data_IF_762572075223
#
_entry.id   IF_762572075223
#
_cell.length_a   1.000
_cell.length_b   1.000
_cell.length_c   1.000
_cell.angle_alpha   90.00
_cell.angle_beta   90.00
_cell.angle_gamma   90.00
#
_symmetry.space_group_name_H-M   'P 1'
#
loop_
_entity.id
_entity.type
_entity.pdbx_description
1 polymer ?
#
# COMPACT_ATOMS: atom_id res chain seq x y z
N UNK A 1 28.65 -2.34 -38.40
CA UNK A 1 27.39 -2.70 -38.22
C UNK A 1 27.51 -2.16 -36.12
N UNK A 2 27.07 -0.67 -36.00
CA UNK A 2 26.90 -0.15 -35.00
C UNK A 2 25.56 -0.25 -34.41
N UNK A 3 25.44 -1.48 -33.59
CA UNK A 3 24.55 -1.94 -32.33
C UNK A 3 24.03 -0.32 -31.90
N UNK A 4 22.75 0.50 -32.16
CA UNK A 4 21.93 0.81 -31.64
C UNK A 4 21.21 -0.24 -30.75
N UNK A 5 22.36 -0.25 -29.50
CA UNK A 5 21.77 -0.70 -28.12
C UNK A 5 21.25 0.71 -27.43
N UNK A 6 19.74 0.36 -27.84
CA UNK A 6 18.76 1.19 -27.44
C UNK A 6 19.11 1.82 -26.20
N UNK A 7 19.26 3.11 -26.14
CA UNK A 7 19.69 3.47 -24.94
C UNK A 7 18.65 3.47 -24.05
N UNK A 8 19.15 2.75 -23.01
CA UNK A 8 18.16 2.37 -21.61
C UNK A 8 17.63 3.29 -21.02
N UNK A 9 16.54 3.58 -21.16
CA UNK A 9 15.73 4.63 -20.84
C UNK A 9 15.22 4.96 -19.44
N UNK A 10 16.10 3.88 -18.18
CA UNK A 10 15.88 4.04 -17.51
C UNK A 10 17.08 3.27 -16.57
N UNK A 11 17.90 4.29 -16.25
CA UNK A 11 19.45 3.95 -15.55
C UNK A 11 19.47 3.44 -14.59
N UNK A 12 18.49 3.38 -14.14
CA UNK A 12 18.43 2.96 -12.34
C UNK A 12 17.98 1.27 -12.17
N UNK A 13 17.24 0.73 -13.33
CA UNK A 13 16.91 -0.02 -13.13
C UNK A 13 17.04 -1.02 -14.63
N UNK A 14 18.15 -1.50 -14.74
CA UNK A 14 18.67 -2.32 -16.26
C UNK A 14 18.14 -3.71 -16.06
N UNK A 15 17.81 -4.01 -17.14
CA UNK A 15 17.95 -5.46 -17.83
C UNK A 15 16.01 -5.94 -17.12
N UNK A 16 17.06 -6.82 -16.34
CA UNK A 16 15.74 -7.78 -15.59
C UNK A 16 14.96 -7.24 -14.74
N UNK A 17 15.65 -6.49 -13.66
CA UNK A 17 14.86 -5.44 -12.53
C UNK A 17 13.95 -4.53 -13.08
N UNK A 18 13.95 -4.15 -14.32
CA UNK A 18 12.71 -3.53 -14.98
C UNK A 18 11.63 -4.32 -15.27
N UNK A 19 11.91 -5.42 -15.68
CA UNK A 19 10.95 -6.42 -15.98
C UNK A 19 10.01 -6.67 -14.63
N UNK A 20 10.78 -7.49 -13.46
CA UNK A 20 10.28 -7.67 -12.66
C UNK A 20 9.70 -6.45 -11.57
N UNK A 21 10.18 -5.36 -11.32
CA UNK A 21 9.89 -4.25 -10.45
C UNK A 21 8.88 -3.34 -11.06
N UNK A 22 8.96 -3.12 -12.33
CA UNK A 22 8.45 -2.36 -13.24
C UNK A 22 6.94 -2.85 -13.76
N UNK A 23 7.06 -4.24 -13.94
CA UNK A 23 5.91 -5.01 -14.54
C UNK A 23 5.39 -6.14 -13.82
N UNK A 24 6.08 -7.18 -13.04
CA UNK A 24 6.05 -8.32 -12.23
C UNK A 24 5.70 -7.96 -11.83
N UNK A 25 5.87 -7.31 -10.47
CA UNK A 25 6.08 -6.78 -9.22
C UNK A 25 4.56 -6.08 -9.04
N UNK A 26 4.03 -5.32 -9.50
CA UNK A 26 2.99 -4.46 -9.51
C UNK A 26 1.70 -5.19 -9.85
N UNK A 27 1.45 -5.84 -10.72
CA UNK A 27 0.52 -6.54 -11.60
C UNK A 27 0.38 -8.30 -10.41
N UNK A 28 0.88 -8.43 -9.70
CA UNK A 28 1.35 -9.66 -8.92
C UNK A 28 0.65 -8.88 -7.66
N UNK A 29 1.09 -8.06 -7.52
CA UNK A 29 0.56 -7.24 -6.17
C UNK A 29 -1.09 -6.32 -6.30
N UNK A 30 -1.48 -6.35 -7.74
CA UNK A 30 -2.95 -5.77 -8.05
C UNK A 30 -3.75 -7.23 -8.28
N UNK A 31 -3.19 -8.74 -8.47
CA UNK A 31 -4.22 -9.76 -8.76
C UNK A 31 -5.21 -10.12 -7.63
N UNK A 32 -4.35 -9.45 -6.23
CA UNK A 32 -5.36 -10.02 -5.16
C UNK A 32 -6.48 -9.03 -5.33
N UNK A 33 -6.49 -7.86 -5.70
CA UNK A 33 -7.23 -7.12 -5.74
C UNK A 33 -8.55 -7.66 -6.58
N UNK A 34 -8.18 -7.86 -7.83
CA UNK A 34 -9.29 -8.19 -9.20
C UNK A 34 -9.66 -9.88 -8.40
N UNK A 35 -9.07 -10.36 -8.19
CA UNK A 35 -9.65 -11.50 -7.74
C UNK A 35 -10.66 -11.46 -6.45
N UNK A 36 -10.48 -11.16 -5.51
CA UNK A 36 -11.74 -10.27 -4.27
C UNK A 36 -12.30 -10.18 -5.49
N UNK A 37 -12.44 -8.83 -5.83
CA UNK A 37 -13.53 -8.05 -5.85
C UNK A 37 -14.60 -8.13 -7.75
N UNK A 38 -13.74 -8.83 -8.17
CA UNK A 38 -14.22 -9.58 -9.44
C UNK A 38 -14.67 -10.53 -9.87
N UNK A 39 -13.59 -11.52 -9.61
CA UNK A 39 -14.27 -12.95 -9.48
C UNK A 39 -12.48 -13.61 -9.62
N UNK A 40 -12.34 -14.33 -8.56
CA UNK A 40 -13.71 -15.42 -7.93
C UNK A 40 -14.66 -15.33 -6.41
N UNK A 41 -14.12 -13.90 -5.89
CA UNK A 41 -14.49 -13.18 -4.80
C UNK A 41 -13.94 -13.55 -3.97
N UNK A 42 -14.69 -12.79 -2.72
CA UNK A 42 -13.66 -12.56 -1.30
C UNK A 42 -13.39 -14.16 -0.59
N UNK A 43 -14.94 -14.76 -0.52
CA UNK A 43 -14.61 -16.41 0.04
C UNK A 43 -13.83 -17.44 -0.70
N UNK A 44 -13.56 -16.73 -2.16
CA UNK A 44 -12.47 -18.06 -2.66
C UNK A 44 -11.33 -17.38 -2.64
N UNK A 45 -10.92 -16.39 -2.46
CA UNK A 45 -9.93 -15.66 -1.93
C UNK A 45 -9.36 -15.93 -0.53
N UNK A 46 -10.40 -15.47 0.95
CA UNK A 46 -10.02 -16.30 1.72
C UNK A 46 -9.73 -17.93 1.95
N UNK A 47 -10.53 -18.72 0.91
CA UNK A 47 -10.23 -19.58 1.08
C UNK A 47 -8.75 -20.78 0.77
N UNK A 48 -8.39 -19.48 -0.20
CA UNK A 48 -6.79 -19.58 -0.98
C UNK A 48 -5.89 -19.62 -0.16
N UNK A 49 -5.94 -18.47 1.28
CA UNK A 49 -5.11 -18.41 2.36
C UNK A 49 -4.32 -19.77 2.91
N UNK A 50 -5.05 -20.69 2.93
CA UNK A 50 -4.54 -22.00 3.91
C UNK A 50 -4.46 -23.26 2.44
N UNK A 51 -4.52 -24.00 2.11
CA UNK A 51 -4.48 -25.05 0.74
C UNK A 51 -5.53 -26.07 1.67
N UNK A 52 -6.18 -25.66 0.72
CA UNK A 52 -7.40 -27.40 1.36
C UNK A 52 -8.09 -27.95 0.20
N UNK A 53 -8.64 -29.09 0.35
CA UNK A 53 -9.11 -29.77 -0.79
C UNK A 53 -10.67 -29.40 -0.57
N UNK A 54 -11.03 -28.91 0.18
CA UNK A 54 -12.99 -28.34 0.11
C UNK A 54 -13.21 -27.44 -0.46
N UNK A 55 -14.10 -27.36 -0.97
CA UNK A 55 -14.51 -26.09 -1.81
C UNK A 55 -14.90 -24.71 -0.63
N UNK A 56 -15.09 -23.61 -0.91
CA UNK A 56 -15.75 -22.71 -0.32
C UNK A 56 -16.71 -22.92 0.39
N UNK A 57 -16.76 -22.64 1.71
CA UNK A 57 -18.02 -22.84 2.75
C UNK A 57 -18.63 -21.44 2.44
N UNK A 58 -19.33 -21.18 1.90
CA UNK A 58 -21.01 -20.09 2.34
C UNK A 58 -19.89 -18.64 2.06
N UNK A 59 -20.99 -17.97 3.21
CA UNK A 59 -21.28 -16.24 3.19
C UNK A 59 -20.12 -16.22 4.19
N UNK A 60 -18.81 -15.35 4.15
CA UNK A 60 -17.75 -15.21 5.16
C UNK A 60 -18.59 -14.48 6.17
N UNK A 61 -18.00 -14.61 7.07
CA UNK A 61 -18.38 -13.58 8.27
C UNK A 61 -18.00 -12.06 8.29
N UNK A 62 -18.85 -11.47 8.86
CA UNK A 62 -18.78 -10.20 8.35
C UNK A 62 -17.69 -9.26 8.91
N UNK A 63 -16.72 -9.66 9.68
CA UNK A 63 -15.69 -9.17 10.11
C UNK A 63 -14.27 -9.95 9.55
N UNK A 64 -14.54 -11.28 8.71
CA UNK A 64 -13.81 -11.90 7.89
C UNK A 64 -13.46 -11.12 6.59
N UNK A 65 -14.90 -10.41 5.93
CA UNK A 65 -15.22 -10.23 5.03
C UNK A 65 -14.37 -8.89 4.98
N UNK A 66 -14.35 -8.01 5.79
CA UNK A 66 -13.82 -6.38 6.38
C UNK A 66 -11.94 -6.92 5.96
N UNK A 67 -11.65 -8.41 7.16
CA UNK A 67 -10.47 -8.16 6.57
C UNK A 67 -9.95 -8.16 5.36
N UNK A 68 -10.63 -9.43 4.75
CA UNK A 68 -10.24 -9.75 3.48
C UNK A 68 -10.26 -8.53 2.35
N UNK A 69 -11.38 -7.52 2.43
CA UNK A 69 -11.63 -6.19 1.56
C UNK A 69 -10.35 -5.07 1.87
N UNK A 70 -10.03 -5.32 3.28
CA UNK A 70 -9.04 -4.07 3.79
C UNK A 70 -7.73 -4.56 3.42
N UNK A 71 -7.34 -6.08 3.45
CA UNK A 71 -6.20 -6.57 2.29
C UNK A 71 -6.56 -5.93 1.30
N UNK A 72 -7.38 -6.57 0.67
CA UNK A 72 -7.59 -6.30 -1.00
C UNK A 72 -6.94 -5.47 -1.48
N UNK A 73 -7.37 -3.80 -0.79
CA UNK A 73 -7.08 -2.48 -0.98
C UNK A 73 -5.93 -2.40 -0.84
N UNK A 74 -4.56 -2.56 -0.17
CA UNK A 74 -3.90 -2.72 0.70
C UNK A 74 -3.01 -3.12 -0.79
N UNK A 75 -3.15 -4.40 -1.26
CA UNK A 75 -2.48 -4.65 -2.33
C UNK A 75 -2.77 -3.79 -3.66
N UNK A 76 -3.85 -3.86 -3.34
CA UNK A 76 -4.11 -2.49 -4.93
C UNK A 76 -2.88 -1.19 -4.70
N UNK A 77 -3.07 -1.09 -3.40
CA UNK A 77 -2.39 0.61 -2.85
C UNK A 77 -0.82 0.59 -3.25
N UNK A 78 -0.38 -0.35 -2.54
CA UNK A 78 1.46 -1.05 -2.64
C UNK A 78 1.51 -1.36 -4.50
N UNK A 79 0.69 -2.02 -5.16
CA UNK A 79 1.00 -1.82 -6.20
C UNK A 79 0.96 -0.58 -7.13
N UNK A 80 0.02 -0.11 -6.79
CA UNK A 80 -0.49 1.09 -7.10
C UNK A 80 0.87 2.53 -7.10
N UNK A 81 1.36 2.66 -6.22
CA UNK A 81 2.56 3.12 -5.47
C UNK A 81 3.96 2.52 -5.71
N UNK A 82 3.53 1.42 -6.26
CA UNK A 82 5.50 0.20 -6.89
C UNK A 82 4.80 0.60 -8.91
N UNK A 83 3.78 0.53 -9.39
CA UNK A 83 3.65 0.79 -10.76
C UNK A 83 3.92 2.39 -11.42
N UNK A 84 3.22 3.25 -10.06
CA UNK A 84 3.22 5.18 -11.05
C UNK A 84 4.48 5.68 -10.16
N UNK A 85 4.84 5.23 -8.90
CA UNK A 85 6.12 6.02 -8.67
C UNK A 85 6.91 5.64 -9.43
N UNK A 86 7.19 4.01 -9.39
CA UNK A 86 8.92 4.25 -10.12
C UNK A 86 8.70 4.88 -11.98
N UNK A 87 7.60 5.10 -12.16
CA UNK A 87 7.40 5.43 -13.92
C UNK A 87 7.37 7.12 -13.79
N UNK A 88 7.21 7.57 -12.80
CA UNK A 88 7.28 9.00 -12.27
C UNK A 88 8.39 9.60 -12.09
N UNK A 89 9.43 8.54 -11.39
CA UNK A 89 10.86 8.81 -11.03
C UNK A 89 12.05 8.85 -12.49
N UNK A 90 11.60 7.87 -13.21
CA UNK A 90 11.89 7.56 -14.88
C UNK A 90 11.75 8.67 -15.38
N UNK A 91 10.59 9.30 -15.35
CA UNK A 91 9.66 10.43 -16.06
C UNK A 91 10.05 11.94 -15.66
N UNK A 92 10.31 11.92 -14.46
CA UNK A 92 11.03 13.20 -13.77
C UNK A 92 12.32 13.38 -13.73
N UNK A 93 13.05 12.40 -13.49
CA UNK A 93 14.53 12.57 -13.35
C UNK A 93 15.38 11.82 -14.46
N UNK A 94 15.20 12.30 -15.68
CA UNK A 94 15.76 11.18 -17.11
C UNK A 94 17.46 11.02 -17.25
N UNK A 95 17.75 12.57 -16.02
CA UNK A 95 19.41 12.88 -16.42
C UNK A 95 20.11 12.94 -15.08
N UNK A 96 19.45 12.40 -13.93
CA UNK A 96 19.92 12.02 -13.02
C UNK A 96 19.80 10.74 -11.86
N UNK A 97 20.89 9.75 -13.04
CA UNK A 97 20.73 8.61 -12.05
C UNK A 97 20.71 8.32 -10.67
N UNK A 98 21.41 8.93 -10.08
CA UNK A 98 22.04 9.00 -8.59
C UNK A 98 20.82 9.09 -7.91
N UNK A 99 19.91 10.14 -8.47
CA UNK A 99 19.02 10.44 -8.34
C UNK A 99 17.66 9.68 -7.75
N UNK A 100 17.18 8.78 -8.82
CA UNK A 100 16.60 7.60 -9.71
C UNK A 100 16.99 7.02 -8.08
N UNK A 101 18.14 6.23 -8.20
CA UNK A 101 18.31 5.06 -7.24
C UNK A 101 18.49 5.20 -6.00
N UNK A 102 18.78 6.80 -5.15
CA UNK A 102 18.26 7.16 -4.05
C UNK A 102 16.83 6.76 -3.59
N UNK A 103 15.89 7.41 -4.93
CA UNK A 103 14.23 7.26 -4.41
C UNK A 103 13.65 5.73 -4.72
N UNK A 104 14.67 5.13 -5.50
CA UNK A 104 14.05 3.21 -5.66
C UNK A 104 14.59 2.66 -4.75
N UNK A 105 16.04 3.32 -4.27
CA UNK A 105 16.94 2.23 -3.08
C UNK A 105 15.50 2.48 -1.87
N UNK A 106 15.42 3.97 -1.53
CA UNK A 106 14.16 3.96 -0.15
C UNK A 106 13.48 2.99 -0.62
N UNK A 107 12.14 3.09 -1.77
CA UNK A 107 11.39 2.11 -1.88
C UNK A 107 11.95 0.41 -2.09
N UNK A 108 12.72 0.17 -2.17
CA UNK A 108 13.17 -1.45 -2.33
C UNK A 108 13.68 -1.71 -0.76
N UNK A 109 13.49 -0.35 -0.29
CA UNK A 109 14.60 -1.04 1.41
C UNK A 109 13.28 -1.05 2.10
N UNK A 110 12.02 -0.16 1.76
CA UNK A 110 10.81 -0.42 2.54
C UNK A 110 9.72 -2.12 2.05
N UNK A 111 9.98 -2.16 0.90
CA UNK A 111 10.02 -3.31 0.48
C UNK A 111 10.73 -4.30 1.09
N UNK A 112 11.74 -4.69 0.85
CA UNK A 112 12.80 -5.54 1.88
C UNK A 112 12.48 -5.33 3.10
N UNK A 113 12.53 -4.72 3.86
CA UNK A 113 11.91 -4.62 5.39
C UNK A 113 10.70 -5.13 4.83
N UNK A 114 10.00 -5.31 4.49
CA UNK A 114 8.73 -6.13 4.63
C UNK A 114 8.82 -7.47 4.35
N UNK A 115 9.70 -7.68 3.04
CA UNK A 115 10.08 -9.03 2.73
C UNK A 115 10.89 -9.80 3.80
N UNK A 116 11.96 -9.04 4.66
CA UNK A 116 12.95 -9.53 5.52
C UNK A 116 11.57 -9.51 6.84
N UNK A 117 10.20 -8.45 6.90
CA UNK A 117 9.27 -8.87 8.24
C UNK A 117 8.86 -10.61 7.65
N UNK A 118 8.56 -10.84 6.81
CA UNK A 118 8.91 -12.22 5.90
C UNK A 118 10.05 -13.00 6.71
N UNK A 119 11.12 -12.66 6.43
CA UNK A 119 12.35 -13.48 6.86
C UNK A 119 13.24 -13.25 8.25
N UNK A 120 12.75 -12.03 8.97
CA UNK A 120 12.87 -12.06 10.64
C UNK A 120 11.65 -12.93 11.27
N UNK A 121 11.63 -13.58 12.60
CA UNK A 121 10.98 -14.77 13.18
C UNK A 121 9.61 -14.09 13.44
N UNK A 122 9.10 -13.24 12.27
CA UNK A 122 7.42 -12.75 12.13
C UNK A 122 6.73 -13.19 11.61
N UNK A 123 6.71 -13.26 10.14
CA UNK A 123 5.86 -13.80 8.86
C UNK A 123 6.09 -14.62 7.92
N UNK A 124 7.43 -15.21 7.70
CA UNK A 124 7.54 -16.43 7.25
C UNK A 124 7.31 -16.81 8.30
N UNK A 125 7.24 -17.21 9.83
CA UNK A 125 7.06 -17.58 10.58
C UNK A 125 5.36 -17.79 10.71
N UNK A 126 4.87 -16.80 10.82
CA UNK A 126 3.14 -16.46 10.85
C UNK A 126 2.60 -17.29 9.78
N UNK A 127 2.88 -17.17 8.76
CA UNK A 127 2.39 -17.83 7.17
C UNK A 127 2.70 -19.39 7.56
N UNK A 128 3.94 -19.78 7.92
CA UNK A 128 4.53 -21.13 8.37
C UNK A 128 4.11 -21.26 9.55
N UNK A 129 3.86 -20.61 10.37
CA UNK A 129 2.72 -21.07 12.09
C UNK A 129 1.32 -21.38 11.42
N UNK A 130 0.93 -20.22 10.85
CA UNK A 130 -0.52 -20.82 10.20
C UNK A 130 -0.61 -21.94 9.49
N UNK A 131 -0.01 -21.91 8.40
CA UNK A 131 0.60 -23.46 7.84
C UNK A 131 0.39 -24.81 9.00
N UNK A 132 -0.58 -26.07 8.43
CA UNK A 132 -0.35 -27.37 8.78
C UNK A 132 0.58 -27.48 9.18
N UNK A 133 1.31 -28.10 10.21
CA UNK A 133 2.31 -28.99 10.09
C UNK A 133 3.16 -30.00 9.01
N UNK A 134 2.02 -31.05 8.82
CA UNK A 134 1.89 -31.64 7.43
C UNK A 134 2.64 -31.05 6.22
N UNK A 135 1.97 -29.44 5.92
CA UNK A 135 2.20 -28.61 4.79
C UNK A 135 3.60 -27.94 4.69
N UNK A 136 3.81 -27.15 5.49
CA UNK A 136 4.66 -26.79 5.98
C UNK A 136 6.15 -27.21 5.17
N UNK A 137 6.74 -28.59 5.14
CA UNK A 137 7.65 -29.15 4.41
C UNK A 137 7.40 -29.88 3.23
N UNK A 138 6.11 -29.56 2.83
CA UNK A 138 5.48 -30.30 1.64
C UNK A 138 5.40 -29.05 0.49
N UNK A 139 6.53 -28.44 -0.21
CA UNK A 139 5.68 -27.52 -1.15
C UNK A 139 5.04 -27.79 -2.32
N UNK A 140 5.05 -29.31 -2.45
CA UNK A 140 3.99 -29.67 -3.96
C UNK A 140 2.95 -29.74 -3.34
N UNK A 141 2.43 -29.75 -1.83
CA UNK A 141 1.60 -29.18 -1.73
C UNK A 141 0.44 -27.80 -1.83
N UNK A 142 1.42 -27.10 -1.66
CA UNK A 142 0.98 -25.87 -1.68
C UNK A 142 0.17 -24.98 -3.56
N UNK A 143 -0.71 -24.31 -2.57
CA UNK A 143 -1.73 -23.93 -3.55
C UNK A 143 -1.00 -22.42 -4.32
N UNK A 144 -0.98 -21.71 -5.26
CA UNK A 144 -0.59 -20.83 -5.65
C UNK A 144 -0.41 -19.55 -5.05
N UNK A 145 -1.28 -19.53 -4.01
CA UNK A 145 -1.21 -18.09 -3.32
C UNK A 145 -0.05 -17.97 -2.28
N UNK A 146 0.22 -19.80 -1.71
CA UNK A 146 1.11 -20.03 -0.74
C UNK A 146 2.08 -19.39 -1.61
N UNK A 147 2.36 -20.36 -2.67
CA UNK A 147 3.53 -20.25 -3.36
C UNK A 147 3.66 -18.64 -3.85
N UNK A 148 3.03 -17.56 -3.79
CA UNK A 148 3.10 -16.00 -4.16
C UNK A 148 3.74 -15.67 -2.61
N UNK A 149 2.86 -16.16 -1.72
CA UNK A 149 3.43 -15.57 -0.36
C UNK A 149 4.79 -15.86 0.51
N UNK A 150 5.11 -17.13 -0.39
CA UNK A 150 6.35 -17.53 0.25
C UNK A 150 7.55 -17.50 -0.62
N UNK A 151 7.21 -18.35 -2.11
CA UNK A 151 8.64 -18.45 -3.02
C UNK A 151 8.53 -17.55 -3.48
N UNK A 152 7.63 -16.98 -4.14
CA UNK A 152 7.69 -15.27 -5.04
C UNK A 152 8.05 -14.43 -4.10
N UNK A 153 7.83 -13.91 -2.47
CA UNK A 153 8.64 -12.79 -2.50
C UNK A 153 9.80 -13.31 -1.89
N UNK A 154 10.46 -14.75 -1.51
CA UNK A 154 11.84 -14.71 -1.12
C UNK A 154 12.53 -14.95 -2.29
N UNK A 155 12.23 -14.88 -3.78
CA UNK A 155 12.99 -14.36 -4.99
C UNK A 155 12.89 -12.85 -5.18
N UNK A 156 12.10 -11.92 -4.67
CA UNK A 156 11.89 -10.79 -5.04
C UNK A 156 12.91 -10.49 -3.86
N UNK A 157 12.93 -11.06 -2.96
CA UNK A 157 14.22 -10.38 -1.74
C UNK A 157 15.47 -10.80 -2.09
N UNK A 158 15.51 -11.81 -2.42
CA UNK A 158 17.08 -12.43 -3.04
C UNK A 158 17.08 -10.94 -4.80
N UNK A 159 16.70 -11.05 -5.28
CA UNK A 159 16.45 -9.81 -6.57
C UNK A 159 16.90 -8.39 -5.99
N UNK A 160 15.99 -8.01 -4.58
CA UNK A 160 16.35 -6.67 -4.25
C UNK A 160 17.95 -6.81 -3.07
N UNK A 161 18.21 -7.72 -2.80
CA UNK A 161 19.57 -7.67 -1.66
C UNK A 161 20.40 -7.90 -2.91
N UNK A 162 20.60 -8.54 -4.43
CA UNK A 162 21.60 -8.66 -5.49
C UNK A 162 21.76 -7.33 -6.36
N UNK A 163 20.53 -6.32 -5.82
CA UNK A 163 20.44 -4.53 -6.66
C UNK A 163 20.89 -4.13 -5.38
N UNK A 164 20.92 -4.22 -3.99
CA UNK A 164 21.50 -3.23 -3.16
C UNK A 164 23.20 -3.87 -3.27
N UNK A 165 23.65 -4.82 -3.42
CA UNK A 165 25.17 -5.33 -3.46
C UNK A 165 25.39 -4.76 -4.59
N UNK A 166 25.10 -4.52 -5.77
CA UNK A 166 25.07 -3.56 -6.70
C UNK A 166 25.46 -1.93 -6.50
N UNK A 167 24.40 -1.55 -5.60
CA UNK A 167 23.94 0.13 -5.47
C UNK A 167 24.75 0.15 -3.82
N UNK A 168 26.22 1.13 -4.08
CA UNK A 168 26.65 1.83 -3.11
C UNK A 168 25.98 3.06 -2.47
N UNK A 169 25.11 2.38 -0.74
CA UNK A 169 24.63 3.24 0.01
C UNK A 169 24.78 4.96 0.48
N UNK A 170 24.39 5.66 -0.26
CA UNK A 170 24.92 6.98 0.80
C UNK A 170 23.85 7.30 2.03
N UNK A 171 24.56 8.47 2.42
CA UNK A 171 23.81 8.86 4.36
C UNK A 171 22.98 9.96 3.82
N UNK A 172 21.85 10.23 4.66
CA UNK A 172 20.64 10.82 4.86
C UNK A 172 20.40 11.96 6.27
N UNK A 173 20.47 13.39 5.36
CA UNK A 173 20.07 14.39 6.50
C UNK A 173 18.77 14.81 6.49
N UNK A 174 18.17 15.87 7.51
CA UNK A 174 16.97 15.97 8.27
C UNK A 174 16.46 17.48 7.37
N UNK A 175 15.04 17.41 7.19
CA UNK A 175 13.97 18.46 6.96
C UNK A 175 13.92 19.36 7.94
N UNK A 176 12.87 20.69 7.70
CA UNK A 176 12.09 21.59 8.58
C UNK A 176 10.58 21.61 7.70
N UNK A 177 9.70 22.16 8.83
CA UNK A 177 8.98 22.54 8.61
C UNK A 177 6.94 21.88 8.89
N UNK A 178 5.98 22.44 8.45
CA UNK A 178 3.96 21.70 8.73
C UNK A 178 3.90 20.94 7.97
N UNK A 179 4.68 20.64 6.50
CA UNK A 179 4.13 19.29 5.95
C UNK A 179 5.14 18.48 6.52
N UNK A 180 6.35 18.58 6.74
CA UNK A 180 7.10 17.01 7.88
C UNK A 180 6.31 17.15 8.33
N UNK A 181 5.13 17.67 9.71
CA UNK A 181 4.43 17.08 10.59
C UNK A 181 3.79 16.27 9.89
N UNK A 182 2.69 16.34 8.94
CA UNK A 182 1.77 15.62 8.53
C UNK A 182 2.01 14.33 7.51
N UNK A 183 3.06 14.36 6.97
CA UNK A 183 3.36 13.37 5.81
C UNK A 183 4.43 12.75 6.26
N UNK A 184 5.44 13.25 7.23
CA UNK A 184 6.56 12.48 7.46
C UNK A 184 6.49 11.85 9.24
N UNK A 185 5.18 12.26 9.81
CA UNK A 185 5.01 11.83 11.44
C UNK A 185 4.13 11.56 11.46
N UNK A 186 2.53 12.08 11.15
CA UNK A 186 1.37 11.60 11.38
C UNK A 186 0.96 10.91 10.81
N UNK A 187 1.11 10.59 8.89
CA UNK A 187 0.64 9.55 8.45
C UNK A 187 1.27 7.96 8.70
N UNK A 188 2.87 8.01 9.04
CA UNK A 188 3.48 6.94 9.13
C UNK A 188 2.71 6.67 10.47
N UNK A 189 2.47 7.70 11.59
CA UNK A 189 2.30 7.10 12.74
C UNK A 189 0.51 6.24 12.84
N UNK A 190 0.02 7.06 11.96
CA UNK A 190 -1.90 6.43 11.80
C UNK A 190 -1.71 4.96 11.60
N UNK A 191 -0.38 4.61 10.37
CA UNK A 191 -0.57 3.42 10.06
C UNK A 191 0.40 2.61 10.54
N UNK A 192 1.18 2.83 11.35
CA UNK A 192 1.92 1.44 12.95
C UNK A 192 1.23 0.96 13.58
N UNK A 193 -0.68 1.56 13.84
CA UNK A 193 -1.36 1.34 14.93
C UNK A 193 -1.75 0.03 14.82
N UNK A 194 -2.01 -0.10 13.72
CA UNK A 194 -2.30 -1.73 14.01
C UNK A 194 -1.27 -2.54 13.96
N UNK A 195 -0.05 -2.47 13.19
CA UNK A 195 0.43 -3.14 13.28
C UNK A 195 1.59 -3.37 15.21
N UNK A 196 0.96 -2.23 15.86
CA UNK A 196 2.01 -2.00 17.13
C UNK A 196 0.62 -2.91 17.87
N UNK A 197 -0.84 -2.50 17.89
CA UNK A 197 -1.50 -3.46 18.35
C UNK A 197 -1.87 -4.76 18.86
N UNK A 198 -2.02 -5.80 17.01
CA UNK A 198 -1.88 -6.34 16.90
C UNK A 198 -0.33 -6.94 17.00
N UNK A 199 1.00 -6.94 17.69
CA UNK A 199 1.78 -7.26 17.82
C UNK A 199 1.94 -7.27 19.86
N UNK A 200 1.17 -6.47 20.30
CA UNK A 200 0.74 -6.70 21.93
C UNK A 200 -0.48 -7.58 22.04
N UNK A 201 -1.54 -7.20 21.50
CA UNK A 201 -2.51 -7.92 22.06
C UNK A 201 -2.96 -9.22 21.35
N UNK A 202 -2.31 -9.09 20.21
CA UNK A 202 -2.82 -10.66 19.44
C UNK A 202 -3.53 -10.04 18.19
N UNK A 203 -3.78 -11.24 17.01
CA UNK A 203 -4.50 -10.58 15.53
C UNK A 203 -6.10 -10.95 16.40
N UNK A 204 -6.66 -11.48 17.50
CA UNK A 204 -7.72 -11.81 17.88
C UNK A 204 -8.13 -10.83 18.49
N UNK A 205 -7.26 -9.35 18.98
CA UNK A 205 -7.98 -8.06 19.43
C UNK A 205 -8.08 -7.23 17.96
N UNK A 206 -7.00 -7.32 17.27
CA UNK A 206 -7.41 -6.33 16.02
C UNK A 206 -8.54 -7.02 15.47
N UNK A 207 -8.79 -8.48 15.09
CA UNK A 207 -9.93 -8.56 14.14
C UNK A 207 -11.39 -8.09 15.40
N UNK A 208 -11.09 -8.05 16.74
CA UNK A 208 -12.33 -8.00 17.29
C UNK A 208 -12.56 -6.05 16.77
N UNK A 209 -11.80 -5.02 16.31
CA UNK A 209 -11.72 -4.02 16.49
C UNK A 209 -11.92 -3.62 14.98
N UNK A 210 -12.04 -4.98 14.06
CA UNK A 210 -12.47 -4.10 12.42
C UNK A 210 -13.62 -4.21 12.32
N UNK A 211 -14.63 -4.17 13.39
CA UNK A 211 -16.46 -3.68 13.26
C UNK A 211 -16.53 -3.34 14.59
N UNK A 212 -16.84 -2.33 15.18
CA UNK A 212 -17.17 -2.22 16.31
C UNK A 212 -17.65 -3.10 17.59
N UNK A 213 -17.06 -3.34 19.06
CA UNK A 213 -16.74 -4.70 19.37
C UNK A 213 -18.30 -4.88 20.10
N UNK A 214 -18.74 -6.00 19.79
CA UNK A 214 -20.17 -6.68 20.24
C UNK A 214 -19.99 -7.26 21.48
N UNK A 215 -19.02 -7.48 21.77
CA UNK A 215 -18.26 -8.33 23.10
C UNK A 215 -16.93 -8.57 23.11
N UNK A 216 -16.25 -9.66 23.89
CA UNK A 216 -14.68 -9.63 23.86
C UNK A 216 -14.13 -10.34 22.77
N UNK A 217 -12.69 -10.39 22.65
CA UNK A 217 -11.98 -11.21 21.32
C UNK A 217 -12.42 -12.37 21.11
N UNK A 218 -12.77 -13.02 20.33
CA UNK A 218 -13.05 -14.62 19.77
C UNK A 218 -12.02 -15.17 20.77
N UNK A 219 -12.31 -16.08 21.25
CA UNK A 219 -11.55 -17.21 22.09
C UNK A 219 -10.79 -18.40 20.93
N UNK A 220 -11.60 -18.15 19.99
CA UNK A 220 -10.98 -19.29 18.60
C UNK A 220 -11.14 -18.42 17.00
N UNK A 221 -10.11 -17.94 16.42
CA UNK A 221 -10.19 -17.22 15.40
C UNK A 221 -10.00 -18.78 14.02
N UNK A 222 -10.76 -19.08 13.17
CA UNK A 222 -10.48 -19.23 11.94
C UNK A 222 -9.24 -19.29 11.21
N UNK A 223 -8.18 -20.29 11.67
CA UNK A 223 -6.85 -20.09 10.94
C UNK A 223 -6.47 -19.02 9.80
N UNK A 224 -7.29 -19.23 8.72
CA UNK A 224 -7.04 -18.44 7.52
C UNK A 224 -7.60 -16.38 7.82
N UNK A 225 -8.18 -16.66 8.76
CA UNK A 225 -8.75 -14.96 9.34
C UNK A 225 -7.54 -14.64 9.87
N UNK A 226 -7.13 -15.17 11.03
CA UNK A 226 -5.58 -14.70 11.63
C UNK A 226 -4.84 -14.81 10.68
N UNK A 227 -4.18 -15.45 9.57
CA UNK A 227 -3.67 -15.24 8.31
C UNK A 227 -3.97 -13.69 7.67
N UNK A 228 -5.04 -13.40 7.46
CA UNK A 228 -5.41 -12.13 6.85
C UNK A 228 -5.39 -11.28 7.54
N UNK A 229 -5.57 -10.98 8.97
CA UNK A 229 -5.48 -10.17 9.50
C UNK A 229 -3.95 -10.13 10.00
N UNK A 230 -2.83 -11.11 9.90
CA UNK A 230 -1.48 -10.78 9.96
C UNK A 230 -0.75 -10.12 9.22
N UNK A 231 -1.43 -10.61 7.46
CA UNK A 231 -1.00 -10.02 6.63
C UNK A 231 -1.41 -8.69 6.00
N UNK A 232 -2.76 -8.31 6.56
CA UNK A 232 -3.00 -6.75 6.97
C UNK A 232 -2.76 -5.89 7.82
N UNK A 233 -2.19 -6.08 8.37
CA UNK A 233 -1.43 -5.71 9.72
C UNK A 233 0.27 -5.54 9.45
N UNK A 234 0.46 -6.49 8.34
CA UNK A 234 2.19 -6.19 8.09
C UNK A 234 1.89 -4.84 6.48
N UNK A 235 0.51 -5.27 5.59
CA UNK A 235 0.55 -4.37 4.81
C UNK A 235 0.58 -2.94 5.45
N UNK A 236 0.08 -2.81 6.56
CA UNK A 236 0.46 -1.39 6.95
C UNK A 236 1.62 -0.50 7.76
N UNK A 237 2.30 -1.89 7.99
CA UNK A 237 3.37 -1.41 8.40
C UNK A 237 4.43 -0.89 7.29
N UNK A 238 4.47 -1.48 5.90
CA UNK A 238 4.95 -1.76 4.79
C UNK A 238 4.66 -0.13 4.25
N UNK A 239 3.46 -0.16 4.39
CA UNK A 239 2.85 1.49 3.77
C UNK A 239 3.22 2.45 4.76
N UNK A 240 3.50 2.08 5.99
CA UNK A 240 4.01 3.51 7.25
C UNK A 240 5.51 3.15 6.62
N UNK A 241 5.92 2.26 6.58
CA UNK A 241 7.97 2.30 6.10
C UNK A 241 8.18 2.99 4.44
N UNK A 242 6.89 2.74 3.53
CA UNK A 242 7.03 2.88 2.09
C UNK A 242 7.19 4.87 2.15
N UNK A 243 6.14 5.00 2.46
CA UNK A 243 5.77 6.51 2.87
C UNK A 243 6.43 7.32 3.41
N UNK A 244 7.09 6.92 4.65
CA UNK A 244 7.98 7.76 5.79
C UNK A 244 9.30 7.93 4.76
N UNK A 245 9.78 6.70 4.39
CA UNK A 245 10.88 6.33 3.69
C UNK A 245 11.09 7.15 1.93
N UNK A 246 10.13 6.77 1.05
CA UNK A 246 9.58 7.49 -0.16
C UNK A 246 9.93 9.09 0.16
N UNK A 247 8.86 9.20 1.03
CA UNK A 247 8.79 11.09 1.22
C UNK A 247 10.24 11.25 1.22
N UNK A 248 11.12 11.23 2.58
CA UNK A 248 11.70 11.05 3.05
C UNK A 248 13.04 11.46 1.48
N UNK A 249 12.96 10.12 1.04
CA UNK A 249 14.09 10.13 -0.07
C UNK A 249 13.81 11.19 -1.40
N UNK A 250 12.55 11.15 -1.85
CA UNK A 250 11.94 12.53 -2.66
C UNK A 250 13.39 13.84 -2.33
N UNK A 251 12.03 14.13 -1.36
CA UNK A 251 12.69 15.50 -0.80
C UNK A 251 14.01 15.73 -0.63
N UNK A 252 14.85 14.53 0.23
CA UNK A 252 16.57 15.14 0.32
C UNK A 252 17.19 14.89 -1.17
N UNK A 253 16.71 13.98 -1.88
CA UNK A 253 17.35 14.26 -3.44
C UNK A 253 16.89 14.70 -4.48
N UNK A 254 15.63 15.35 -3.98
CA UNK A 254 15.88 16.68 -4.80
C UNK A 254 15.38 17.86 -4.16
N UNK A 255 16.35 18.22 -3.37
CA UNK A 255 16.19 19.46 -2.67
C UNK A 255 16.14 21.03 -3.49
N UNK A 256 17.20 20.38 -4.47
CA UNK A 256 17.62 21.67 -5.15
C UNK A 256 16.93 21.90 -6.37
N UNK A 257 15.99 20.60 -6.48
CA UNK A 257 14.75 20.69 -7.58
C UNK A 257 13.72 20.44 -7.57
N UNK A 258 12.90 21.88 -6.82
CA UNK A 258 11.33 22.11 -6.54
C UNK A 258 10.34 21.32 -7.47
N UNK A 259 10.53 21.52 -8.72
CA UNK A 259 9.79 21.12 -10.03
C UNK A 259 9.33 19.80 -9.67
N UNK A 260 10.81 18.89 -9.46
CA UNK A 260 10.88 17.35 -9.89
C UNK A 260 10.22 16.96 -7.92
N UNK A 261 10.82 17.42 -7.07
CA UNK A 261 9.42 17.32 -5.71
C UNK A 261 8.66 17.35 -6.13
N UNK A 262 7.63 18.27 -6.22
CA UNK A 262 6.69 18.30 -6.18
C UNK A 262 5.76 17.39 -7.14
N UNK A 263 6.18 17.39 -8.53
CA UNK A 263 6.05 15.80 -9.81
C UNK A 263 6.27 14.36 -8.71
N UNK A 264 7.17 14.32 -8.20
CA UNK A 264 7.12 12.71 -7.39
C UNK A 264 6.13 13.07 -6.51
N UNK A 265 6.18 14.19 -5.31
CA UNK A 265 5.21 14.25 -3.91
C UNK A 265 3.81 13.68 -4.51
N UNK A 266 3.49 14.94 -5.76
CA UNK A 266 1.85 14.79 -6.59
C UNK A 266 2.04 13.28 -6.92
N UNK A 267 2.75 12.68 -7.57
CA UNK A 267 2.04 11.12 -7.85
C UNK A 267 2.36 10.37 -6.73
N UNK A 268 3.09 10.14 -5.64
CA UNK A 268 2.78 9.80 -4.33
C UNK A 268 1.43 9.98 -3.46
N UNK A 269 0.77 11.30 -3.82
CA UNK A 269 -0.41 11.45 -2.72
C UNK A 269 -1.49 11.38 -4.00
N UNK A 270 -1.34 10.94 -5.21
CA UNK A 270 -2.24 10.71 -6.40
C UNK A 270 -2.38 9.04 -5.62
N UNK A 271 -1.25 8.47 -5.99
CA UNK A 271 -1.72 7.20 -5.46
C UNK A 271 -2.67 6.67 -4.02
N UNK A 272 -1.38 7.47 -3.16
CA UNK A 272 -2.86 7.27 -1.73
C UNK A 272 -4.13 8.00 -2.39
N UNK A 273 -4.41 8.98 -2.91
CA UNK A 273 -5.75 9.31 -3.40
C UNK A 273 -6.56 8.40 -3.91
N UNK A 274 -5.97 7.59 -4.86
CA UNK A 274 -6.70 6.77 -5.55
C UNK A 274 -6.89 5.44 -4.76
N UNK A 275 -6.00 5.17 -4.18
CA UNK A 275 -6.56 4.05 -3.23
C UNK A 275 -7.37 4.18 -2.12
N UNK A 276 -7.30 5.42 -1.36
CA UNK A 276 -8.93 6.20 -0.41
C UNK A 276 -9.86 5.99 -1.80
N UNK A 277 -9.69 6.02 -2.72
CA UNK A 277 -11.06 5.90 -3.92
C UNK A 277 -11.41 4.63 -4.46
N UNK A 278 -10.52 3.57 -4.46
CA UNK A 278 -10.58 2.52 -5.30
C UNK A 278 -11.32 1.17 -4.41
N UNK A 279 -11.33 1.64 -3.39
CA UNK A 279 -12.34 0.93 -2.51
C UNK A 279 -14.05 0.83 -2.95
N UNK A 280 -14.24 1.21 -3.99
CA UNK A 280 -15.57 2.42 -4.28
C UNK A 280 -15.86 2.02 -5.64
N UNK A 281 -15.31 1.46 -6.66
CA UNK A 281 -15.63 1.34 -8.06
C UNK A 281 -16.79 0.44 -8.52
N UNK A 282 -16.37 -0.93 -7.69
CA UNK A 282 -16.56 -2.50 -7.74
C UNK A 282 -18.28 -2.46 -7.55
N UNK A 283 -18.78 -2.08 -5.85
CA UNK A 283 -19.97 -1.83 -4.97
C UNK A 283 -21.09 -1.41 -6.47
N UNK A 284 -20.75 -0.57 -7.12
CA UNK A 284 -21.92 -0.21 -8.65
C UNK A 284 -21.95 -1.40 -9.86
N UNK A 285 -20.82 -2.06 -9.54
CA UNK A 285 -21.09 -3.19 -10.89
C UNK A 285 -21.44 -4.47 -9.84
N UNK A 286 -21.59 -4.80 -8.31
CA UNK A 286 -22.44 -6.10 -8.16
C UNK A 286 -24.04 -5.62 -7.70
N UNK A 287 -24.21 -4.22 -7.52
CA UNK A 287 -25.56 -3.83 -7.41
C UNK A 287 -26.33 -3.43 -8.98
N UNK A 288 -26.22 -4.15 -9.98
CA UNK A 288 -27.08 -3.58 -10.91
C UNK A 288 -28.32 -4.21 -10.82
N UNK A 289 -29.02 -3.58 -10.02
CA UNK A 289 -30.14 -3.45 -9.76
C UNK A 289 -31.08 -1.90 -9.38
N UNK A 290 -30.61 -0.53 -9.76
CA UNK A 290 -31.33 0.39 -10.38
C UNK A 290 -30.14 1.02 -10.67
N UNK A 291 -30.38 1.48 -11.97
CA UNK A 291 -29.97 2.58 -12.40
C UNK A 291 -30.63 3.85 -12.50
N UNK A 292 -29.46 4.55 -11.82
CA UNK A 292 -29.83 6.44 -11.98
C UNK A 292 -28.76 6.75 -11.09
N UNK A 293 -27.46 7.44 -11.29
CA UNK A 293 -26.88 8.70 -11.21
C UNK A 293 -25.30 8.67 -11.22
N UNK A 294 -24.76 9.12 -12.38
CA UNK A 294 -23.09 9.15 -12.90
C UNK A 294 -22.88 10.96 -12.28
N UNK A 295 -23.21 10.85 -11.03
CA UNK A 295 -22.50 12.46 -10.55
C UNK A 295 -22.02 12.75 -9.20
N UNK A 296 -21.71 11.49 -8.23
CA UNK A 296 -20.60 11.52 -7.48
C UNK A 296 -19.43 10.57 -7.56
N UNK A 297 -18.34 11.41 -7.78
CA UNK A 297 -17.37 10.32 -8.36
C UNK A 297 -16.02 9.97 -7.13
N UNK A 298 -15.96 10.84 -6.02
CA UNK A 298 -15.08 10.94 -5.16
C UNK A 298 -15.16 10.17 -3.76
N UNK A 299 -15.71 9.09 -3.42
CA UNK A 299 -16.44 9.00 -1.95
C UNK A 299 -16.46 8.05 -1.54
N UNK A 300 -15.31 6.96 -1.19
CA UNK A 300 -15.50 5.41 -1.00
C UNK A 300 -14.66 4.45 -0.26
N UNK A 301 -13.38 4.64 -0.10
CA UNK A 301 -13.13 3.58 0.92
C UNK A 301 -13.71 4.32 2.70
N UNK A 302 -13.53 5.59 3.12
CA UNK A 302 -14.81 5.87 4.33
C UNK A 302 -16.24 5.08 3.82
N UNK A 303 -16.79 4.97 2.39
CA UNK A 303 -17.71 4.44 2.14
C UNK A 303 -17.72 3.02 2.99
N UNK A 304 -17.12 1.82 2.60
CA UNK A 304 -17.37 0.57 2.80
C UNK A 304 -17.03 0.67 3.99
N UNK A 305 -16.28 1.18 5.26
CA UNK A 305 -16.24 1.31 6.79
C UNK A 305 -17.56 1.72 7.03
N UNK A 306 -17.75 2.55 6.29
CA UNK A 306 -19.67 3.14 7.30
C UNK A 306 -20.63 2.30 6.19
N UNK A 307 -20.30 1.97 5.51
CA UNK A 307 -21.25 1.01 4.89
C UNK A 307 -21.48 -0.40 5.24
N UNK A 308 -20.42 -0.96 5.85
CA UNK A 308 -20.15 -1.75 6.98
C UNK A 308 -20.27 -1.94 8.29
N UNK A 309 -20.79 -0.59 8.85
CA UNK A 309 -21.20 -0.21 10.11
C UNK A 309 -22.71 -0.74 10.36
N UNK A 310 -22.62 -1.14 11.37
CA UNK A 310 -24.09 -1.81 12.10
C UNK A 310 -25.15 -0.24 12.19
N UNK A 311 -26.55 -0.38 11.81
CA UNK A 311 -26.77 0.78 11.13
C UNK A 311 -27.01 2.06 12.72
N UNK A 312 -26.91 1.21 13.89
CA UNK A 312 -27.17 1.63 15.13
C UNK A 312 -26.15 2.27 15.70
N UNK A 313 -24.97 2.41 14.96
CA UNK A 313 -23.39 3.03 15.61
C UNK A 313 -22.96 3.92 14.39
N UNK A 314 -23.60 3.59 13.15
CA UNK A 314 -23.20 4.09 11.97
C UNK A 314 -23.65 5.85 11.99
N UNK A 315 -24.04 6.41 13.02
CA UNK A 315 -24.67 7.79 13.09
C UNK A 315 -23.93 8.17 14.33
N UNK A 316 -23.06 7.62 15.22
CA UNK A 316 -22.55 7.62 16.55
C UNK A 316 -21.19 7.71 16.71
N UNK A 317 -20.39 9.02 16.21
CA UNK A 317 -18.87 9.01 15.84
C UNK A 317 -19.02 8.71 17.07
N UNK A 318 -19.13 9.07 18.76
CA UNK A 318 -19.08 8.76 19.68
C UNK A 318 -18.43 7.59 20.07
N UNK A 319 -19.27 6.66 19.56
CA UNK A 319 -19.41 4.96 19.86
C UNK A 319 -18.12 4.12 18.78
N UNK A 320 -17.70 4.82 18.08
CA UNK A 320 -16.71 4.14 17.37
C UNK A 320 -15.73 3.98 18.06
N UNK A 321 -14.89 2.84 17.74
CA UNK A 321 -13.22 2.39 18.43
C UNK A 321 -12.51 3.21 17.47
N UNK A 322 -11.39 3.10 18.28
CA UNK A 322 -9.92 3.46 17.59
C UNK A 322 -9.65 3.21 16.27
N UNK A 323 -9.83 1.75 15.71
CA UNK A 323 -9.85 1.24 14.26
C UNK A 323 -10.96 2.30 13.31
N UNK A 324 -11.96 2.37 13.52
CA UNK A 324 -13.23 2.73 13.05
C UNK A 324 -12.81 4.28 12.89
N UNK A 325 -11.97 5.09 14.02
CA UNK A 325 -12.03 6.61 13.84
C UNK A 325 -10.56 6.96 13.13
N UNK A 326 -9.77 5.56 13.28
CA UNK A 326 -8.36 5.65 12.13
C UNK A 326 -9.14 5.48 10.65
N UNK A 327 -9.77 4.09 10.10
CA UNK A 327 -10.21 4.06 9.22
C UNK A 327 -11.36 5.15 8.52
N UNK A 328 -11.93 6.13 9.15
CA UNK A 328 -12.66 7.23 8.70
C UNK A 328 -12.17 8.61 9.40
N UNK A 329 -12.24 8.93 10.54
CA UNK A 329 -11.86 9.81 10.75
C UNK A 329 -10.59 10.59 10.14
N UNK A 330 -9.72 9.66 10.21
CA UNK A 330 -8.30 9.89 10.02
C UNK A 330 -8.06 10.22 8.76
N UNK A 331 -8.41 8.76 7.98
CA UNK A 331 -8.58 8.89 6.08
C UNK A 331 -8.92 10.20 5.92
N UNK A 332 -10.53 10.64 6.49
CA UNK A 332 -10.87 11.61 5.63
C UNK A 332 -10.20 13.03 6.11
N UNK A 333 -9.60 13.15 7.34
CA UNK A 333 -8.72 14.39 7.34
C UNK A 333 -7.33 14.06 6.27
N UNK A 334 -6.65 13.26 5.84
CA UNK A 334 -6.01 12.87 5.54
C UNK A 334 -6.29 13.03 3.78
N UNK A 335 -7.40 12.71 3.41
CA UNK A 335 -7.93 12.44 2.01
C UNK A 335 -8.03 14.13 1.89
N UNK A 336 -9.04 15.22 2.70
CA UNK A 336 -8.89 16.76 2.42
C UNK A 336 -7.81 16.85 2.69
N UNK A 337 -6.39 16.43 3.10
CA UNK A 337 -5.64 17.61 3.23
C UNK A 337 -4.60 17.29 2.04
N UNK A 338 -4.93 16.05 1.34
CA UNK A 338 -4.22 15.57 -0.09
C UNK A 338 -4.90 16.47 -1.17
N UNK A 339 -6.75 16.96 -0.98
CA UNK A 339 -7.58 17.75 -1.46
C UNK A 339 -6.75 18.70 -1.81
N UNK A 340 -6.63 19.64 -0.58
CA UNK A 340 -5.80 20.76 -0.35
C UNK A 340 -4.56 20.70 -0.69
N UNK A 341 -3.54 19.72 -0.92
CA UNK A 341 -2.55 19.86 -1.39
C UNK A 341 -2.73 20.33 -2.85
N UNK A 342 -3.61 19.15 -4.02
CA UNK A 342 -4.08 19.11 -5.42
C UNK A 342 -4.48 21.21 -5.62
N UNK A 343 -5.61 21.18 -4.63
CA UNK A 343 -5.62 22.58 -4.76
C UNK A 343 -5.12 23.77 -5.16
N UNK A 344 -3.31 23.38 -4.36
CA UNK A 344 -2.62 24.57 -4.00
C UNK A 344 -2.72 25.39 -2.73
N UNK A 345 -3.57 24.91 -1.86
CA UNK A 345 -3.59 25.40 -0.42
C UNK A 345 -2.59 25.39 0.31
N UNK A 346 -2.02 26.38 0.63
CA UNK A 346 -0.81 26.67 1.45
C UNK A 346 0.76 26.40 0.72
N UNK A 347 0.38 26.69 -0.56
CA UNK A 347 1.82 26.29 -1.43
C UNK A 347 1.58 27.62 -1.92
N UNK A 348 3.06 28.19 -1.65
CA UNK A 348 3.77 29.31 -3.10
C UNK A 348 3.47 28.47 -4.29
N UNK A 349 2.66 28.72 -5.11
CA UNK A 349 2.62 28.50 -6.57
C UNK A 349 3.93 28.78 -7.40
N UNK A 350 4.51 27.94 -7.71
CA UNK A 350 5.11 27.66 -9.45
C UNK A 350 4.26 26.95 -9.93
N UNK A 351 3.42 27.96 -10.33
CA UNK A 351 2.57 27.78 -11.57
C UNK A 351 3.00 26.98 -12.90
N UNK A 352 2.67 25.30 -13.20
CA UNK A 352 3.10 25.08 -14.53
C UNK A 352 2.50 26.22 -15.24
N UNK A 353 3.51 26.85 -16.34
CA UNK A 353 3.08 28.16 -16.82
C UNK A 353 3.04 29.54 -16.74
N UNK A 354 3.58 29.90 -15.79
CA UNK A 354 3.19 31.49 -15.63
C UNK A 354 4.74 31.71 -16.06
N UNK A 355 4.98 32.26 -17.29
CA UNK A 355 6.20 32.97 -17.52
C UNK A 355 7.22 33.77 -16.61
N UNK A 356 8.24 33.01 -16.28
CA UNK A 356 8.82 33.95 -15.09
C UNK A 356 9.08 35.18 -15.35
N UNK A 357 8.21 35.98 -14.94
CA UNK A 357 8.30 37.38 -14.78
C UNK A 357 9.68 37.84 -14.67
N UNK A 358 10.67 38.30 -15.27
CA UNK A 358 12.22 38.76 -15.36
C UNK A 358 11.54 40.15 -14.50
N UNK A 359 12.65 39.51 -13.29
CA UNK A 359 12.28 40.95 -12.77
C UNK A 359 13.79 41.37 -13.06
N UNK A 360 13.40 42.62 -13.71
CA UNK A 360 14.41 42.77 -14.52
C UNK A 360 15.36 44.02 -13.45
N UNK A 361 16.16 43.23 -12.72
CA UNK A 361 17.03 44.80 -12.08
C UNK A 361 17.35 45.86 -12.70
N UNK A 362 17.19 47.12 -12.57
CA UNK A 362 17.33 47.85 -12.86
C UNK A 362 18.84 48.52 -12.21
N UNK A 363 20.21 48.17 -12.98
CA UNK A 363 21.18 49.43 -12.75
C UNK A 363 21.00 50.31 -12.16
#
# INVERSE_FOLDING_TARGET
MSSTMAQDSFPALPGIYRLLFLYLEPMSTIAPFLMVWVSPGSGWFHHELIPSGNPPTGGLEPRTQMAVWQLANCYLLLGLISSLVFRAVRDALPNNPAAQERILGASFLALGIADVSCLLPFFIVVTFIGLPVDMKYAPSLWNSMTHGNITVVVVLFLFRLAWYAEAVMAKFDALPGYYKFIFLYFEPISEIGPFVTSSIWGPSWFYNELVPPTGPPPEYMDPRATIAVWQLTICYLLLCVMTSLGYRAVRDTLSDDPTGQEKLMGVFLFSLAIADVSSSFFLCCNSIDRFTQVTHFYRFSLYLTFVSLPQDIKYLPFEWNTTTHGNLSVVLILHLSRLAWFFGIGRKRYYFGQPSTSIKVSK
#
